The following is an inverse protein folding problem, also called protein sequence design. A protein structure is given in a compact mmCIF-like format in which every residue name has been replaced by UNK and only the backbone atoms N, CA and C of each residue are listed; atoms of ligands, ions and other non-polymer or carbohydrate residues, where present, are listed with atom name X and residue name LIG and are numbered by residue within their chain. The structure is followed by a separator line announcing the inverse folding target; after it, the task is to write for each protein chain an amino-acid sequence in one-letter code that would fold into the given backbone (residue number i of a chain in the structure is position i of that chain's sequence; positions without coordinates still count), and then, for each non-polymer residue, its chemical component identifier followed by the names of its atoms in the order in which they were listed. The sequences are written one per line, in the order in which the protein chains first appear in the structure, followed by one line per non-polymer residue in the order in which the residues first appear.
data_IF_170498404653
#
_entry.id   IF_170498404653
#
_cell.length_a   1.000
_cell.length_b   1.000
_cell.length_c   1.000
_cell.angle_alpha   90.00
_cell.angle_beta   90.00
_cell.angle_gamma   90.00
#
_symmetry.space_group_name_H-M   'P 1'
#
loop_
_entity.id
_entity.type
_entity.pdbx_description
1 polymer ?
#
# COMPACT_ATOMS: atom_id res chain seq x y z
N UNK A 1 0.61 31.66 -20.39
CA UNK A 1 0.48 30.18 -19.96
C UNK A 1 0.86 30.30 -18.20
N UNK A 2 0.26 30.08 -17.35
CA UNK A 2 0.84 29.31 -15.98
C UNK A 2 1.37 28.45 -16.06
N UNK A 3 2.75 29.15 -15.59
CA UNK A 3 3.93 27.59 -15.19
C UNK A 3 3.79 27.19 -13.65
N UNK A 4 3.96 26.22 -13.58
CA UNK A 4 5.20 25.84 -12.03
C UNK A 4 6.11 25.30 -12.36
N UNK A 5 7.11 25.38 -10.78
CA UNK A 5 8.07 25.15 -11.12
C UNK A 5 8.00 24.75 -9.37
N UNK A 6 8.64 23.54 -9.28
CA UNK A 6 9.19 22.69 -8.06
C UNK A 6 11.04 22.43 -8.40
N UNK A 7 11.57 22.64 -7.45
CA UNK A 7 13.03 21.77 -7.49
C UNK A 7 13.21 21.48 -5.84
N UNK A 8 13.88 20.35 -5.96
CA UNK A 8 14.78 19.80 -4.85
C UNK A 8 15.67 19.14 -5.07
N UNK A 9 16.73 19.17 -4.08
CA UNK A 9 18.22 18.25 -4.35
C UNK A 9 17.87 17.27 -3.59
N UNK A 10 18.57 15.95 -3.48
CA UNK A 10 18.66 14.96 -3.04
C UNK A 10 20.26 14.37 -2.90
N UNK A 11 20.80 14.03 -1.60
CA UNK A 11 21.95 13.21 -1.21
C UNK A 11 22.25 11.98 -1.80
N UNK A 12 22.13 12.07 -3.21
CA UNK A 12 22.02 10.69 -4.20
C UNK A 12 22.55 11.15 -5.23
N UNK A 13 23.42 10.33 -5.65
CA UNK A 13 24.29 9.84 -6.87
C UNK A 13 23.25 9.98 -8.61
N UNK A 14 23.42 11.20 -9.39
CA UNK A 14 22.48 10.90 -10.64
C UNK A 14 21.94 9.83 -11.10
N UNK A 15 22.68 8.73 -11.05
CA UNK A 15 22.54 7.28 -12.20
C UNK A 15 21.41 7.08 -11.19
N UNK A 16 21.48 7.01 -9.71
CA UNK A 16 20.63 6.42 -8.57
C UNK A 16 19.39 6.99 -8.85
N UNK A 17 19.16 8.74 -8.39
CA UNK A 17 17.91 8.90 -8.41
C UNK A 17 17.33 9.20 -9.90
N UNK A 18 18.03 9.09 -11.38
CA UNK A 18 17.51 8.85 -12.65
C UNK A 18 16.99 7.09 -12.71
N UNK A 19 17.72 6.04 -12.16
CA UNK A 19 17.36 5.14 -12.06
C UNK A 19 15.80 4.24 -11.74
N UNK A 20 15.72 5.44 -10.58
CA UNK A 20 14.80 5.47 -9.46
C UNK A 20 13.14 5.63 -10.30
N UNK A 21 13.35 6.94 -11.13
CA UNK A 21 12.10 7.17 -12.14
C UNK A 21 12.04 6.32 -13.25
N UNK A 22 12.98 5.21 -13.60
CA UNK A 22 12.66 4.63 -14.71
C UNK A 22 12.20 3.46 -14.47
N UNK A 23 12.00 2.88 -12.92
CA UNK A 23 10.79 1.66 -12.98
C UNK A 23 9.58 2.00 -13.22
N UNK A 24 9.23 0.75 -13.64
CA UNK A 24 7.86 0.52 -14.60
C UNK A 24 6.83 1.11 -13.33
N UNK A 25 6.70 1.11 -11.82
CA UNK A 25 5.91 1.62 -11.04
C UNK A 25 5.97 2.84 -10.63
N UNK A 26 6.72 3.62 -11.24
CA UNK A 26 7.39 4.67 -10.24
C UNK A 26 6.20 5.78 -10.51
N UNK A 27 5.66 6.27 -11.23
CA UNK A 27 4.43 7.09 -11.27
C UNK A 27 3.28 6.45 -10.27
N UNK A 28 2.68 5.29 -10.21
CA UNK A 28 2.29 4.71 -9.17
C UNK A 28 2.54 5.01 -7.65
N UNK A 29 3.79 4.69 -8.00
CA UNK A 29 4.77 5.05 -6.31
C UNK A 29 4.18 6.27 -5.60
N UNK A 30 4.66 7.19 -6.48
CA UNK A 30 4.41 8.81 -6.11
C UNK A 30 2.94 9.08 -6.78
N UNK A 31 2.31 8.66 -7.20
CA UNK A 31 1.25 9.33 -7.25
C UNK A 31 0.27 9.48 -5.69
N UNK A 32 -0.05 10.78 -5.38
CA UNK A 32 -0.52 10.95 -4.22
C UNK A 32 -1.82 10.57 -3.81
N UNK A 33 -2.38 10.02 -2.57
CA UNK A 33 -3.19 8.92 -2.66
C UNK A 33 -4.84 9.97 -2.74
N UNK A 34 -4.60 11.06 -2.34
CA UNK A 34 -5.86 12.27 -2.63
C UNK A 34 -5.92 12.33 -3.88
N UNK A 35 -5.38 12.47 -4.94
CA UNK A 35 -5.22 12.26 -6.21
C UNK A 35 -6.39 11.80 -6.95
N UNK A 36 -6.50 10.07 -6.51
CA UNK A 36 -7.24 9.40 -7.22
C UNK A 36 -7.21 9.12 -8.57
N UNK A 37 -5.72 9.33 -9.20
CA UNK A 37 -5.63 8.75 -10.13
C UNK A 37 -4.93 7.10 -10.12
N UNK A 38 -5.27 6.74 -11.51
CA UNK A 38 -5.02 5.44 -11.70
C UNK A 38 -4.44 4.99 -13.50
N UNK A 39 -3.33 4.53 -13.44
CA UNK A 39 -2.95 4.32 -14.73
C UNK A 39 -3.66 3.02 -15.24
N UNK A 40 -4.47 3.26 -16.36
CA UNK A 40 -5.25 2.45 -17.23
C UNK A 40 -4.55 1.56 -18.26
N UNK A 41 -3.46 2.36 -18.71
CA UNK A 41 -2.80 1.30 -19.94
C UNK A 41 -1.47 1.95 -20.33
N UNK A 42 -0.66 1.20 -20.41
CA UNK A 42 0.93 1.47 -20.96
C UNK A 42 0.84 1.18 -22.54
N UNK A 43 1.64 1.92 -23.17
CA UNK A 43 1.87 1.62 -24.71
C UNK A 43 3.15 2.59 -24.92
N UNK A 44 4.35 1.87 -25.77
CA UNK A 44 4.25 0.45 -25.59
C UNK A 44 5.19 -0.37 -24.54
N UNK A 45 4.68 -1.39 -24.67
CA UNK A 45 5.10 -2.36 -23.53
C UNK A 45 6.70 -2.43 -23.28
N UNK A 46 7.55 -1.51 -23.72
CA UNK A 46 9.22 -1.73 -23.85
C UNK A 46 10.39 -0.87 -22.48
N UNK A 47 11.67 -1.62 -22.66
CA UNK A 47 11.95 -1.90 -21.72
C UNK A 47 12.61 -0.45 -21.40
N UNK A 48 12.82 0.49 -22.22
CA UNK A 48 12.39 2.21 -22.19
C UNK A 48 11.39 3.07 -22.11
N UNK A 49 10.21 2.93 -21.09
CA UNK A 49 9.24 3.34 -20.74
C UNK A 49 9.49 4.90 -21.18
N UNK A 50 10.09 5.59 -20.72
CA UNK A 50 10.27 7.57 -20.44
C UNK A 50 10.79 8.12 -21.68
N UNK A 51 11.75 7.11 -22.70
CA UNK A 51 12.35 7.35 -24.44
C UNK A 51 10.43 7.70 -25.30
N UNK A 52 9.91 6.88 -24.91
CA UNK A 52 8.67 6.83 -26.26
C UNK A 52 7.45 6.21 -25.89
N UNK A 53 7.13 5.69 -24.64
CA UNK A 53 6.07 5.70 -23.96
C UNK A 53 5.00 6.21 -23.86
N UNK A 54 3.56 5.93 -24.27
CA UNK A 54 2.44 6.64 -24.08
C UNK A 54 1.73 5.91 -22.62
N UNK A 55 0.90 6.95 -21.78
CA UNK A 55 0.27 6.32 -20.36
C UNK A 55 -1.32 7.07 -20.65
N UNK A 56 -2.00 6.26 -20.68
CA UNK A 56 -3.50 6.33 -19.75
C UNK A 56 -3.94 6.32 -18.60
N UNK A 57 -4.21 7.31 -18.20
CA UNK A 57 -4.49 7.79 -16.68
C UNK A 57 -6.00 8.13 -16.95
N UNK A 58 -6.61 7.83 -15.56
CA UNK A 58 -7.86 7.84 -14.83
C UNK A 58 -7.96 8.74 -13.33
N UNK A 59 -8.49 9.69 -13.81
CA UNK A 59 -8.46 10.54 -12.32
C UNK A 59 -10.22 10.49 -12.03
N UNK A 60 -10.31 10.30 -10.50
CA UNK A 60 -11.85 10.36 -10.12
C UNK A 60 -11.84 11.79 -9.65
N UNK A 61 -12.19 12.51 -10.31
CA UNK A 61 -12.53 13.92 -9.64
C UNK A 61 -13.65 13.69 -9.04
N UNK A 62 -14.92 13.47 -9.18
CA UNK A 62 -16.47 13.33 -8.48
C UNK A 62 -17.11 11.93 -8.80
N UNK A 63 -17.70 11.78 -7.58
CA UNK A 63 -18.45 11.09 -7.92
C UNK A 63 -19.23 10.90 -8.79
N UNK A 64 -19.21 9.78 -9.83
CA UNK A 64 -19.56 9.46 -11.30
C UNK A 64 -18.85 10.38 -12.31
N UNK A 65 -17.98 11.13 -12.36
CA UNK A 65 -17.05 11.82 -13.25
C UNK A 65 -15.74 11.22 -12.84
N UNK A 66 -14.99 10.60 -14.02
CA UNK A 66 -13.58 10.45 -14.83
C UNK A 66 -13.19 10.94 -15.55
N UNK A 67 -12.11 11.88 -15.31
CA UNK A 67 -11.16 12.41 -16.13
C UNK A 67 -10.39 11.50 -17.17
N UNK A 68 -10.06 11.36 -18.29
CA UNK A 68 -8.95 10.38 -18.67
C UNK A 68 -8.16 11.47 -19.21
N UNK A 69 -6.45 11.53 -19.18
CA UNK A 69 -5.50 11.77 -19.28
C UNK A 69 -5.12 10.83 -20.14
N UNK A 70 -4.00 11.49 -22.00
CA UNK A 70 -3.51 10.62 -22.28
C UNK A 70 -2.16 11.26 -22.76
N UNK A 71 -1.01 10.69 -22.08
CA UNK A 71 0.36 11.46 -21.95
C UNK A 71 1.56 10.49 -23.28
N UNK A 72 2.52 11.27 -23.26
CA UNK A 72 3.61 10.90 -24.43
C UNK A 72 4.85 11.16 -23.17
N UNK A 73 5.60 10.31 -23.15
CA UNK A 73 6.83 10.55 -22.78
C UNK A 73 8.00 10.74 -24.42
N UNK A 74 8.20 12.10 -24.10
CA UNK A 74 9.57 12.87 -25.52
C UNK A 74 10.85 13.41 -24.57
N UNK A 75 11.18 13.93 -25.23
CA UNK A 75 12.60 14.70 -25.45
C UNK A 75 13.50 13.84 -24.09
N UNK A 76 12.78 12.33 -24.57
CA UNK A 76 14.39 11.70 -23.15
C UNK A 76 15.80 11.49 -23.72
N UNK A 77 16.30 12.17 -22.31
CA UNK A 77 18.34 12.44 -22.39
C UNK A 77 18.58 11.30 -21.46
N UNK A 78 19.06 10.53 -21.66
CA UNK A 78 19.54 9.29 -20.31
C UNK A 78 20.30 10.10 -19.42
N UNK A 79 20.28 10.11 -17.90
CA UNK A 79 20.69 10.60 -16.90
C UNK A 79 20.37 11.89 -16.84
N UNK A 80 19.73 12.62 -17.98
CA UNK A 80 19.47 14.25 -17.63
C UNK A 80 17.63 14.54 -17.62
N UNK A 81 16.83 13.91 -18.83
CA UNK A 81 16.13 14.47 -19.17
C UNK A 81 14.87 13.74 -19.47
N UNK A 82 13.69 13.90 -19.36
CA UNK A 82 12.16 13.72 -20.14
C UNK A 82 11.15 14.32 -19.99
N UNK A 83 10.24 14.58 -20.46
CA UNK A 83 9.42 15.16 -20.95
C UNK A 83 7.85 14.30 -21.18
N UNK A 84 7.03 14.74 -19.82
CA UNK A 84 5.46 14.67 -20.32
C UNK A 84 4.59 15.31 -20.85
N UNK A 85 4.01 14.97 -22.08
CA UNK A 85 3.46 15.85 -23.10
C UNK A 85 1.82 15.30 -22.77
N UNK A 86 0.97 15.98 -22.80
CA UNK A 86 -0.54 15.77 -22.56
C UNK A 86 -1.14 15.39 -24.36
N UNK A 87 -1.87 14.56 -24.80
CA UNK A 87 -2.29 13.78 -25.78
C UNK A 87 -3.80 14.68 -25.99
N UNK A 88 -4.46 14.21 -25.09
CA UNK A 88 -5.59 14.42 -24.46
C UNK A 88 -5.95 14.26 -22.98
N UNK A 89 -6.73 15.67 -22.63
CA UNK A 89 -7.10 15.10 -21.50
C UNK A 89 -8.08 16.78 -20.86
N UNK A 90 -8.30 16.61 -19.28
CA UNK A 90 -9.28 17.75 -18.85
C UNK A 90 -8.55 19.36 -19.24
N UNK A 91 -7.55 19.45 -19.33
CA UNK A 91 -6.94 20.61 -19.91
C UNK A 91 -6.74 21.06 -21.03
N UNK A 92 -6.74 22.90 -21.29
CA UNK A 92 -6.98 22.59 -23.06
C UNK A 92 -4.75 22.16 -23.25
N UNK A 93 -3.57 22.17 -22.57
CA UNK A 93 -2.44 21.99 -22.72
C UNK A 93 -1.84 21.91 -21.22
N UNK A 94 -0.84 20.90 -20.89
CA UNK A 94 -0.45 20.26 -20.43
C UNK A 94 1.47 20.26 -21.02
N UNK A 95 2.61 20.13 -20.60
CA UNK A 95 3.70 19.79 -20.61
C UNK A 95 4.24 19.62 -19.55
N UNK A 96 4.79 18.97 -19.24
CA UNK A 96 6.00 18.68 -17.89
C UNK A 96 7.13 18.17 -18.07
N UNK A 97 8.01 19.21 -17.39
CA UNK A 97 9.80 18.26 -18.14
C UNK A 97 10.16 18.46 -17.04
N UNK A 98 11.01 17.23 -16.81
CA UNK A 98 11.87 16.40 -15.75
C UNK A 98 13.35 16.35 -16.22
N UNK A 99 13.94 17.76 -15.25
CA UNK A 99 15.56 17.91 -15.42
C UNK A 99 16.07 16.91 -14.22
N UNK A 100 17.04 16.68 -14.35
CA UNK A 100 18.32 15.69 -13.57
C UNK A 100 19.33 16.42 -13.62
N UNK A 101 19.66 17.03 -12.68
CA UNK A 101 21.18 18.47 -12.04
C UNK A 101 22.12 17.72 -11.42
N UNK A 102 23.39 17.07 -11.73
CA UNK A 102 24.51 16.74 -11.03
C UNK A 102 25.05 18.23 -9.92
N UNK A 103 24.94 18.18 -8.63
CA UNK A 103 25.29 19.02 -8.03
C UNK A 103 26.59 18.99 -7.45
N UNK A 104 27.02 17.77 -7.14
CA UNK A 104 28.24 16.87 -6.63
C UNK A 104 28.33 15.38 -7.23
N UNK A 105 28.97 14.99 -6.74
CA UNK A 105 29.35 13.37 -6.75
C UNK A 105 28.27 12.42 -6.23
N UNK A 106 27.43 12.80 -5.13
CA UNK A 106 26.60 11.98 -4.20
C UNK A 106 25.53 13.36 -3.82
N UNK A 107 25.05 14.15 -5.13
CA UNK A 107 24.25 14.75 -4.68
C UNK A 107 23.33 16.04 -6.19
N UNK A 108 22.29 15.06 -6.35
CA UNK A 108 21.32 15.45 -7.61
C UNK A 108 19.94 16.52 -7.04
N UNK A 109 20.22 17.06 -8.34
CA UNK A 109 18.37 17.55 -8.17
C UNK A 109 17.94 17.65 -8.84
N UNK A 110 16.31 17.48 -8.81
CA UNK A 110 15.22 17.28 -9.92
C UNK A 110 14.84 18.97 -9.92
N UNK A 111 14.46 19.10 -11.03
CA UNK A 111 13.91 20.51 -11.59
C UNK A 111 12.68 20.10 -12.46
N UNK A 112 11.19 20.02 -11.72
CA UNK A 112 10.32 19.80 -12.03
C UNK A 112 9.69 21.07 -13.00
N UNK A 113 9.17 21.18 -14.41
CA UNK A 113 8.72 22.18 -14.69
C UNK A 113 7.24 21.69 -15.58
N UNK A 114 6.23 22.74 -15.53
CA UNK A 114 4.98 22.20 -15.75
C UNK A 114 4.49 23.68 -16.40
N UNK A 115 4.08 23.30 -18.02
CA UNK A 115 3.57 24.28 -18.38
C UNK A 115 2.02 24.20 -19.01
N UNK A 116 0.84 24.74 -18.38
CA UNK A 116 -0.58 24.46 -18.62
C UNK A 116 -1.27 25.38 -18.55
N UNK A 117 -2.44 25.11 -19.33
CA UNK A 117 -3.67 26.02 -19.82
C UNK A 117 -4.99 25.56 -19.45
N UNK A 118 -6.04 26.15 -18.94
CA UNK A 118 -7.30 25.80 -18.90
C UNK A 118 -8.01 26.03 -19.77
N UNK A 119 -9.12 25.31 -20.34
CA UNK A 119 -10.18 25.67 -21.30
C UNK A 119 -10.76 27.17 -21.11
N UNK A 120 -11.25 27.19 -20.04
CA UNK A 120 -11.77 28.51 -19.30
C UNK A 120 -10.48 29.22 -18.80
N UNK A 121 -9.98 30.77 -19.02
CA UNK A 121 -9.19 31.48 -18.10
C UNK A 121 -9.80 31.80 -16.87
N UNK A 122 -9.80 31.34 -15.96
CA UNK A 122 -9.74 31.65 -14.69
C UNK A 122 -8.84 31.82 -14.06
N UNK A 123 -8.40 32.72 -13.21
CA UNK A 123 -7.00 33.14 -12.28
C UNK A 123 -7.25 32.25 -11.03
N UNK A 124 -8.56 32.23 -10.63
CA UNK A 124 -8.73 31.23 -9.20
C UNK A 124 -8.12 29.89 -9.69
N UNK A 125 -9.28 29.85 -10.54
CA UNK A 125 -8.52 27.75 -11.27
C UNK A 125 -6.99 27.64 -11.32
N UNK A 126 -6.38 28.69 -11.77
CA UNK A 126 -4.83 28.43 -12.28
C UNK A 126 -4.40 28.32 -10.55
N UNK A 127 -4.77 29.47 -9.83
CA UNK A 127 -4.16 29.24 -8.47
C UNK A 127 -4.55 27.96 -7.31
N UNK A 128 -5.71 27.72 -7.73
CA UNK A 128 -5.72 26.41 -7.29
C UNK A 128 -4.97 25.23 -7.70
N UNK A 129 -5.17 25.01 -9.52
CA UNK A 129 -4.14 24.20 -9.78
C UNK A 129 -2.44 24.19 -8.58
N UNK A 130 -2.03 25.25 -9.31
CA UNK A 130 -0.42 25.67 -9.05
C UNK A 130 -0.59 25.22 -7.08
N UNK A 131 -1.33 24.98 -6.40
CA UNK A 131 -1.22 24.90 -5.01
C UNK A 131 -1.71 23.48 -4.84
N UNK A 132 -2.59 22.77 -5.31
CA UNK A 132 -2.60 21.09 -5.76
C UNK A 132 -1.32 20.74 -6.12
N UNK A 133 -0.60 21.47 -7.12
CA UNK A 133 0.69 20.72 -7.74
C UNK A 133 1.84 21.00 -6.60
N UNK A 134 1.95 21.98 -6.27
CA UNK A 134 2.64 22.15 -4.81
C UNK A 134 2.68 21.29 -3.24
N UNK A 135 1.73 21.02 -3.43
CA UNK A 135 1.39 19.24 -2.25
C UNK A 135 1.52 18.42 -2.80
N UNK A 136 1.48 18.22 -3.87
CA UNK A 136 1.78 16.50 -4.59
C UNK A 136 3.25 16.68 -5.36
N UNK A 137 3.40 17.78 -5.29
CA UNK A 137 5.24 18.06 -5.14
C UNK A 137 5.99 17.25 -4.01
N UNK A 138 5.65 18.12 -3.03
CA UNK A 138 6.43 17.93 -1.56
C UNK A 138 5.65 16.41 -1.36
N UNK A 139 4.69 16.51 -1.33
CA UNK A 139 4.76 14.13 -1.27
C UNK A 139 5.45 13.49 -2.06
N UNK A 140 5.28 13.85 -3.18
CA UNK A 140 6.16 12.95 -4.43
C UNK A 140 8.24 12.98 -3.97
N UNK A 141 8.57 14.32 -3.63
CA UNK A 141 9.83 14.29 -3.40
C UNK A 141 10.24 13.13 -1.66
N UNK A 142 9.08 13.68 -0.78
CA UNK A 142 9.22 12.75 0.64
C UNK A 142 9.11 11.67 -0.05
N UNK A 143 8.53 10.59 -0.95
CA UNK A 143 8.40 9.50 -1.43
C UNK A 143 9.74 8.87 -1.41
N UNK A 144 10.57 9.61 -2.62
CA UNK A 144 11.25 9.28 -3.75
C UNK A 144 12.67 9.74 -2.54
N UNK A 145 12.63 10.56 -1.44
CA UNK A 145 13.58 10.69 -0.99
C UNK A 145 14.23 9.55 -0.09
N UNK A 146 12.97 9.26 0.96
CA UNK A 146 12.59 7.87 1.61
C UNK A 146 13.03 6.75 1.26
N UNK A 147 12.74 6.46 -0.15
CA UNK A 147 12.83 5.53 -1.41
C UNK A 147 14.68 4.68 -1.42
N UNK A 148 14.70 6.03 -2.04
CA UNK A 148 16.01 6.46 -2.13
C UNK A 148 17.09 6.23 -1.01
N UNK A 149 16.89 6.47 0.23
CA UNK A 149 17.83 5.87 1.02
C UNK A 149 17.31 4.47 1.81
N UNK A 150 16.97 3.81 0.86
CA UNK A 150 16.17 2.80 1.56
C UNK A 150 16.63 1.46 0.20
N UNK A 151 17.14 2.20 -0.94
CA UNK A 151 17.29 1.25 -2.06
C UNK A 151 19.05 0.35 -1.63
N UNK A 152 18.66 -0.62 -1.48
CA UNK A 152 19.09 -1.87 -0.95
C UNK A 152 20.32 -2.21 -2.14
N UNK A 153 21.85 -1.95 -2.16
CA UNK A 153 22.50 -2.10 -3.42
C UNK A 153 22.66 -3.15 -3.86
N UNK A 154 21.67 -4.26 -2.91
CA UNK A 154 21.92 -5.75 -2.96
C UNK A 154 20.47 -6.19 -3.00
N UNK A 155 19.56 -5.76 -3.86
CA UNK A 155 18.12 -6.73 -4.53
C UNK A 155 18.62 -8.15 -4.57
N UNK A 156 19.90 -7.83 -5.49
CA UNK A 156 20.16 -9.34 -6.20
C UNK A 156 19.25 -10.28 -7.51
N UNK A 157 18.82 -9.47 -8.18
CA UNK A 157 17.73 -9.51 -8.73
C UNK A 157 16.79 -10.85 -8.17
N UNK A 158 16.53 -10.96 -7.22
CA UNK A 158 15.66 -11.59 -6.21
C UNK A 158 14.02 -11.36 -6.77
N UNK A 159 13.40 -12.46 -6.23
CA UNK A 159 11.79 -12.23 -6.48
C UNK A 159 11.13 -12.31 -5.35
N UNK A 160 10.32 -11.48 -5.89
CA UNK A 160 9.15 -11.37 -3.99
C UNK A 160 7.92 -12.06 -4.78
N UNK A 161 7.42 -13.20 -3.79
CA UNK A 161 5.68 -13.61 -4.37
C UNK A 161 5.21 -12.87 -3.68
N UNK A 162 3.99 -12.02 -4.11
CA UNK A 162 3.34 -11.63 -3.49
C UNK A 162 1.62 -11.66 -4.34
N UNK A 163 1.00 -12.53 -2.62
CA UNK A 163 -0.53 -13.57 -2.92
C UNK A 163 -1.39 -11.63 -2.42
N UNK A 164 -2.39 -10.90 -3.24
CA UNK A 164 -3.22 -9.98 -2.71
C UNK A 164 -2.65 -8.83 -3.24
N UNK A 165 -2.31 -8.85 -4.43
CA UNK A 165 -1.75 -7.49 -4.86
C UNK A 165 -2.43 -6.35 -5.37
N UNK A 166 -3.54 -7.03 -5.54
CA UNK A 166 -5.00 -6.14 -5.95
C UNK A 166 -5.31 -5.32 -4.48
N UNK A 167 -5.34 -5.81 -3.46
CA UNK A 167 -5.47 -5.40 -2.00
C UNK A 167 -4.95 -4.07 -1.88
N UNK A 168 -6.35 -3.05 -1.01
CA UNK A 168 -5.87 -2.12 -0.09
C UNK A 168 -3.64 -1.96 -0.46
N UNK A 169 -3.16 -2.86 0.28
CA UNK A 169 -2.07 -2.83 0.53
C UNK A 169 -0.88 -3.20 -0.22
N UNK A 170 -1.66 -4.45 -0.70
CA UNK A 170 -0.89 -4.99 -2.07
C UNK A 170 -0.67 -4.12 -3.07
N UNK A 171 -1.61 -3.29 -3.45
CA UNK A 171 -1.28 -1.96 -4.91
C UNK A 171 -0.47 -1.11 -4.65
N UNK A 172 0.09 -0.47 -3.00
CA UNK A 172 1.03 0.33 -2.93
C UNK A 172 2.14 -0.61 -2.39
N UNK A 173 2.26 -1.80 -1.48
CA UNK A 173 3.61 -2.60 -2.09
C UNK A 173 3.98 -3.07 -2.76
N UNK A 174 3.50 -3.35 -4.15
CA UNK A 174 4.58 -3.91 -5.69
C UNK A 174 4.95 -2.64 -6.25
N UNK A 175 4.41 -1.30 -6.17
CA UNK A 175 5.05 -0.04 -6.62
C UNK A 175 6.46 -0.22 -6.18
N UNK A 176 6.81 0.05 -4.18
CA UNK A 176 7.32 0.62 -3.73
C UNK A 176 8.85 -1.10 -3.98
N UNK A 177 8.65 -1.66 -3.76
CA UNK A 177 9.24 -2.86 -4.31
C UNK A 177 9.86 -2.93 -5.76
N UNK A 178 9.27 -2.89 -6.67
CA UNK A 178 9.87 -2.37 -8.15
C UNK A 178 10.55 -0.98 -7.54
N UNK A 179 10.08 -0.07 -6.99
CA UNK A 179 11.09 1.37 -6.75
C UNK A 179 12.65 0.85 -6.27
N UNK A 180 12.21 -0.44 -5.58
CA UNK A 180 13.69 -0.99 -5.11
C UNK A 180 14.40 -1.68 -5.22
N UNK A 181 14.13 -1.78 -6.69
CA UNK A 181 14.59 -2.94 -7.93
C UNK A 181 14.20 -4.41 -7.59
N UNK A 182 13.52 -4.86 -6.95
CA UNK A 182 13.03 -5.94 -6.52
C UNK A 182 11.98 -7.04 -7.62
N UNK A 183 12.28 -8.18 -8.36
CA UNK A 183 11.61 -8.49 -9.13
C UNK A 183 10.30 -8.79 -8.07
N UNK A 184 9.16 -9.25 -9.01
CA UNK A 184 7.84 -9.10 -8.05
C UNK A 184 7.37 -10.48 -8.85
N UNK A 185 6.92 -11.68 -8.00
CA UNK A 185 6.28 -12.76 -9.13
C UNK A 185 4.53 -12.03 -8.15
N UNK A 186 3.71 -12.07 -8.75
CA UNK A 186 2.23 -11.55 -8.34
C UNK A 186 1.45 -13.10 -8.61
N UNK A 187 0.81 -14.00 -7.58
CA UNK A 187 -0.03 -14.77 -7.81
C UNK A 187 -1.70 -13.91 -7.73
N UNK A 188 -1.96 -13.97 -8.91
CA UNK A 188 -3.85 -13.21 -9.06
C UNK A 188 -4.41 -14.41 -9.00
N UNK A 189 -5.23 -14.19 -8.00
CA UNK A 189 -6.56 -15.20 -8.20
C UNK A 189 -7.32 -14.80 -9.28
N UNK A 190 -7.84 -16.17 -9.97
CA UNK A 190 -8.69 -17.01 -10.94
C UNK A 190 -9.22 -17.98 -10.72
N UNK A 191 -10.56 -17.53 -10.58
CA UNK A 191 -11.42 -18.79 -10.26
C UNK A 191 -11.21 -20.10 -11.47
N UNK A 192 -11.38 -19.47 -12.84
CA UNK A 192 -11.14 -20.42 -13.81
C UNK A 192 -9.73 -21.44 -13.87
N UNK A 193 -8.72 -20.31 -13.23
CA UNK A 193 -7.64 -21.15 -13.34
C UNK A 193 -7.70 -22.59 -12.99
N UNK A 194 -7.85 -23.60 -13.81
CA UNK A 194 -8.14 -24.57 -13.51
C UNK A 194 -6.62 -25.72 -14.16
N UNK A 195 -6.04 -24.87 -14.98
CA UNK A 195 -5.03 -25.83 -15.97
C UNK A 195 -3.85 -25.08 -15.34
N UNK A 196 -2.54 -26.12 -15.51
CA UNK A 196 -1.16 -25.83 -15.46
C UNK A 196 -0.46 -24.91 -16.33
N UNK A 197 -0.64 -23.70 -16.15
CA UNK A 197 -0.30 -22.61 -16.58
C UNK A 197 0.95 -22.57 -16.38
N UNK A 198 2.16 -23.31 -17.43
CA UNK A 198 3.99 -23.42 -17.21
C UNK A 198 3.88 -21.77 -17.90
N UNK A 199 4.49 -20.87 -17.07
CA UNK A 199 4.77 -19.56 -17.36
C UNK A 199 6.21 -20.00 -18.64
N UNK A 200 6.47 -19.63 -19.95
CA UNK A 200 7.52 -19.47 -20.57
C UNK A 200 8.45 -18.90 -20.10
N UNK A 201 9.36 -19.40 -20.20
CA UNK A 201 11.09 -18.83 -19.23
C UNK A 201 11.03 -17.22 -19.86
N UNK A 202 10.80 -17.67 -21.41
CA UNK A 202 10.91 -16.41 -22.43
C UNK A 202 9.98 -15.04 -22.31
N UNK A 203 9.25 -15.32 -21.49
CA UNK A 203 8.13 -14.18 -21.04
C UNK A 203 8.35 -13.57 -19.83
N UNK A 204 9.40 -14.02 -19.05
CA UNK A 204 9.78 -13.56 -17.47
C UNK A 204 11.01 -12.84 -17.68
N UNK A 205 12.09 -13.71 -18.33
CA UNK A 205 13.56 -13.52 -18.21
C UNK A 205 13.59 -11.40 -18.17
N UNK A 206 13.19 -11.08 -18.98
CA UNK A 206 13.22 -9.47 -18.87
C UNK A 206 11.97 -8.84 -18.07
N UNK A 207 11.15 -9.18 -17.43
CA UNK A 207 10.00 -8.57 -16.89
C UNK A 207 10.03 -8.55 -15.14
N UNK A 208 10.27 -7.48 -14.92
CA UNK A 208 10.07 -7.00 -13.35
C UNK A 208 8.90 -7.42 -12.70
N UNK A 209 8.31 -7.55 -13.27
CA UNK A 209 6.67 -7.93 -12.82
C UNK A 209 6.43 -8.84 -13.87
N UNK A 210 5.57 -10.07 -12.90
CA UNK A 210 5.21 -10.79 -13.81
C UNK A 210 4.03 -11.17 -12.83
N UNK A 211 2.96 -11.90 -13.54
CA UNK A 211 1.52 -12.21 -12.55
C UNK A 211 1.33 -13.60 -13.60
N UNK A 212 1.09 -14.60 -12.53
CA UNK A 212 0.41 -16.39 -12.51
C UNK A 212 -0.74 -16.29 -12.12
N UNK A 213 -1.84 -16.84 -12.92
CA UNK A 213 -2.77 -16.93 -12.26
C UNK A 213 -2.98 -18.48 -11.30
N UNK A 214 -3.94 -18.20 -10.22
CA UNK A 214 -4.11 -19.04 -9.21
C UNK A 214 -4.99 -19.39 -9.06
N UNK A 215 -5.78 -20.60 -8.24
CA UNK A 215 -7.03 -21.02 -7.96
C UNK A 215 -6.52 -21.07 -6.17
N UNK A 216 -6.52 -21.02 -5.13
CA UNK A 216 -5.84 -21.39 -3.71
C UNK A 216 -7.13 -22.47 -3.64
N UNK A 217 -8.20 -22.68 -3.82
CA UNK A 217 -9.34 -23.39 -3.95
C UNK A 217 -8.60 -24.53 -4.76
N UNK A 218 -7.70 -24.69 -5.68
CA UNK A 218 -7.57 -25.71 -6.73
C UNK A 218 -6.40 -26.83 -5.96
N UNK A 219 -7.03 -28.14 -6.71
CA UNK A 219 -5.41 -28.92 -6.34
C UNK A 219 -4.61 -28.64 -7.12
N UNK A 220 -5.00 -27.66 -8.21
CA UNK A 220 -3.66 -27.46 -8.89
C UNK A 220 -3.00 -26.78 -8.62
N UNK A 221 -1.47 -27.12 -8.37
CA UNK A 221 -0.41 -25.91 -8.32
C UNK A 221 0.19 -25.64 -9.49
N UNK A 222 0.72 -23.93 -9.51
CA UNK A 222 0.95 -23.92 -10.51
C UNK A 222 2.92 -24.17 -10.26
N UNK A 223 2.82 -23.97 -11.39
CA UNK A 223 4.93 -24.39 -11.73
C UNK A 223 5.31 -23.22 -12.46
N UNK A 224 6.76 -22.55 -11.99
CA UNK A 224 7.45 -21.86 -12.50
C UNK A 224 8.77 -22.59 -12.88
N UNK A 225 9.28 -21.84 -14.31
CA UNK A 225 10.91 -22.32 -13.82
C UNK A 225 11.73 -22.49 -12.86
N UNK A 226 12.85 -23.15 -12.92
CA UNK A 226 13.97 -23.72 -12.17
C UNK A 226 14.44 -22.39 -11.72
N UNK A 227 15.29 -21.42 -12.73
CA UNK A 227 15.61 -20.44 -13.09
C UNK A 227 15.23 -19.16 -11.83
N UNK A 228 13.77 -19.45 -12.29
CA UNK A 228 13.22 -18.23 -11.19
C UNK A 228 13.14 -18.82 -9.90
N UNK A 229 12.33 -19.80 -10.01
CA UNK A 229 12.23 -20.53 -8.65
C UNK A 229 13.42 -20.14 -7.72
N UNK A 230 14.71 -20.69 -8.04
CA UNK A 230 15.84 -20.47 -7.29
C UNK A 230 16.17 -18.48 -6.39
N UNK A 231 15.30 -17.84 -7.05
CA UNK A 231 15.43 -16.56 -7.25
C UNK A 231 14.67 -16.07 -6.61
N UNK A 232 13.28 -16.75 -5.92
CA UNK A 232 12.64 -16.15 -5.20
C UNK A 232 13.46 -16.66 -3.41
N UNK A 233 13.34 -15.44 -2.91
CA UNK A 233 13.67 -15.39 -1.27
C UNK A 233 12.37 -14.79 -0.80
N UNK A 234 11.82 -14.27 -1.55
CA UNK A 234 10.77 -13.32 -0.30
C UNK A 234 9.15 -13.84 -0.64
N UNK A 235 8.00 -14.08 0.45
CA UNK A 235 6.82 -13.93 0.34
C UNK A 235 6.20 -13.15 0.96
N UNK A 236 5.09 -12.43 0.33
CA UNK A 236 4.50 -11.65 1.08
C UNK A 236 2.97 -12.30 1.03
N UNK A 237 2.31 -12.61 1.66
CA UNK A 237 0.64 -13.32 1.51
C UNK A 237 0.00 -12.19 2.28
N UNK A 238 -0.96 -11.19 1.63
CA UNK A 238 -1.52 -10.15 2.11
C UNK A 238 -2.99 -10.49 2.04
N UNK A 239 -3.65 -12.17 1.29
CA UNK A 239 -4.68 -12.19 0.68
C UNK A 239 -5.38 -12.58 1.81
N UNK A 240 -6.87 -12.32 1.63
CA UNK A 240 -7.90 -12.91 2.99
C UNK A 240 -9.46 -12.09 1.84
N UNK A 241 -10.29 -12.86 2.34
CA UNK A 241 -11.67 -12.12 1.87
C UNK A 241 -12.13 -10.72 3.22
N UNK A 242 -12.49 -9.96 2.83
CA UNK A 242 -13.14 -8.64 3.66
C UNK A 242 -14.02 -8.50 4.61
N UNK A 243 -13.22 -8.28 5.83
CA UNK A 243 -14.18 -8.66 7.34
C UNK A 243 -15.29 -7.77 7.67
N UNK A 244 -15.52 -6.77 6.58
CA UNK A 244 -16.50 -5.71 6.96
C UNK A 244 -17.63 -6.03 5.76
N UNK A 245 -18.79 -5.71 6.46
CA UNK A 245 -20.40 -6.52 6.32
C UNK A 245 -20.84 -7.23 6.97
N UNK A 246 -22.22 -7.73 7.10
CA UNK A 246 -23.10 -8.87 7.87
C UNK A 246 -22.64 -9.68 8.15
N UNK A 247 -22.47 -10.20 9.29
CA UNK A 247 -21.84 -11.43 9.63
C UNK A 247 -22.63 -12.52 10.27
N UNK A 248 -23.02 -13.18 8.61
CA UNK A 248 -23.95 -14.10 8.55
C UNK A 248 -22.74 -15.54 8.92
N UNK A 249 -23.51 -16.53 9.07
CA UNK A 249 -22.51 -18.22 9.22
C UNK A 249 -21.51 -17.80 7.79
N UNK A 250 -22.90 -17.69 6.64
CA UNK A 250 -21.46 -18.13 5.21
C UNK A 250 -20.35 -17.08 5.14
N UNK A 251 -20.83 -15.94 5.88
CA UNK A 251 -19.85 -14.74 5.93
C UNK A 251 -18.55 -15.10 6.64
N UNK A 252 -18.62 -15.62 8.09
CA UNK A 252 -17.83 -16.04 8.90
C UNK A 252 -16.87 -17.35 8.51
N UNK A 253 -17.47 -18.29 8.03
CA UNK A 253 -17.03 -19.26 6.92
C UNK A 253 -16.16 -18.86 5.79
N UNK A 254 -16.54 -18.14 5.08
CA UNK A 254 -15.94 -17.37 4.40
C UNK A 254 -14.27 -16.52 4.43
N UNK A 255 -14.83 -15.83 5.47
CA UNK A 255 -13.46 -15.03 6.54
C UNK A 255 -12.52 -15.90 6.78
N UNK A 256 -12.82 -17.26 7.45
CA UNK A 256 -11.79 -18.69 7.94
C UNK A 256 -11.33 -18.99 6.39
N UNK A 257 -12.24 -19.80 6.16
CA UNK A 257 -11.71 -20.31 4.90
C UNK A 257 -10.64 -19.52 3.92
N UNK A 258 -11.20 -18.52 3.44
CA UNK A 258 -10.20 -17.44 2.60
C UNK A 258 -8.85 -17.41 3.22
N UNK A 259 -8.53 -17.13 3.94
CA UNK A 259 -7.39 -17.25 5.00
C UNK A 259 -6.60 -18.82 4.72
N UNK A 260 -7.28 -19.47 5.54
CA UNK A 260 -6.64 -20.69 6.03
C UNK A 260 -6.19 -21.82 4.20
N UNK A 261 -7.05 -21.50 3.43
CA UNK A 261 -7.30 -22.15 2.16
C UNK A 261 -5.60 -21.90 1.54
N UNK A 262 -5.72 -20.07 1.54
CA UNK A 262 -4.78 -19.40 0.82
C UNK A 262 -3.35 -19.61 1.24
N UNK A 263 -3.12 -19.63 2.56
CA UNK A 263 -2.38 -20.11 3.09
C UNK A 263 -1.51 -21.36 2.96
N UNK A 264 -2.48 -22.34 3.18
CA UNK A 264 -1.94 -23.86 2.59
C UNK A 264 -2.10 -23.69 1.29
N UNK A 265 -2.19 -23.44 0.70
CA UNK A 265 -2.19 -23.63 -1.13
C UNK A 265 -0.70 -22.82 -1.37
N UNK A 266 -0.68 -21.62 -0.62
CA UNK A 266 0.64 -20.88 -0.86
C UNK A 266 1.86 -21.95 -0.36
N UNK A 267 1.76 -22.33 0.62
CA UNK A 267 3.02 -23.54 0.71
C UNK A 267 2.88 -24.50 0.77
N UNK A 268 2.27 -25.01 -0.30
CA UNK A 268 2.25 -26.08 -1.29
C UNK A 268 2.66 -25.64 -2.75
N UNK A 269 2.63 -24.59 -3.01
CA UNK A 269 3.56 -23.50 -4.28
C UNK A 269 4.57 -23.37 -3.87
N UNK A 270 5.07 -22.82 -2.68
CA UNK A 270 6.70 -22.91 -2.38
C UNK A 270 7.40 -24.17 -2.00
N UNK A 271 6.69 -25.58 -1.76
CA UNK A 271 6.99 -27.05 -2.13
C UNK A 271 7.31 -27.47 -2.97
N UNK A 272 6.25 -27.21 -3.80
CA UNK A 272 6.05 -27.68 -5.22
C UNK A 272 7.19 -27.25 -6.42
N UNK A 273 7.69 -25.95 -5.96
CA UNK A 273 8.71 -25.11 -6.54
C UNK A 273 9.91 -24.86 -6.39
N UNK A 274 9.97 -26.30 -5.05
CA UNK A 274 11.45 -26.35 -3.96
C UNK A 274 11.82 -24.96 -4.02
N UNK A 275 11.07 -24.08 -3.69
CA UNK A 275 11.80 -22.63 -3.19
C UNK A 275 12.33 -22.47 -1.76
N UNK A 276 13.79 -22.00 -1.58
CA UNK A 276 13.59 -21.59 -0.34
C UNK A 276 13.67 -20.25 0.38
N UNK A 277 12.54 -19.93 0.70
CA UNK A 277 12.66 -18.43 1.41
C UNK A 277 13.65 -18.01 2.29
N UNK A 278 14.05 -16.42 2.31
CA UNK A 278 14.71 -16.26 3.60
C UNK A 278 13.82 -15.25 4.21
N UNK A 279 12.83 -15.20 3.79
CA UNK A 279 11.73 -15.14 4.96
C UNK A 279 10.57 -15.34 4.26
N UNK A 280 9.15 -14.94 5.22
CA UNK A 280 7.88 -15.14 4.83
C UNK A 280 7.07 -14.05 5.60
N UNK A 281 6.32 -13.86 4.49
CA UNK A 281 5.74 -12.49 5.78
C UNK A 281 4.13 -12.88 5.33
N UNK A 282 3.16 -13.32 6.48
CA UNK A 282 2.24 -13.42 6.30
C UNK A 282 1.32 -12.17 7.02
N UNK A 283 0.20 -11.50 6.45
CA UNK A 283 -0.89 -10.66 7.15
C UNK A 283 -1.24 -11.41 8.27
N UNK A 284 -1.71 -10.68 9.03
CA UNK A 284 -2.13 -11.27 10.69
C UNK A 284 -3.40 -9.80 10.65
N UNK A 285 -3.68 -10.01 12.10
CA UNK A 285 -4.66 -8.43 12.29
C UNK A 285 -4.27 -8.19 14.13
N UNK A 286 -4.33 -7.17 14.19
CA UNK A 286 -4.68 -7.12 16.30
C UNK A 286 -5.98 -7.68 16.40
N UNK A 287 -7.14 -7.83 15.95
CA UNK A 287 -8.09 -9.28 16.47
C UNK A 287 -7.78 -10.00 16.86
N UNK A 288 -6.66 -10.60 16.94
CA UNK A 288 -5.56 -12.12 17.92
C UNK A 288 -6.00 -11.84 18.85
N UNK A 289 -5.64 -9.94 19.69
CA UNK A 289 -6.10 -9.80 21.11
C UNK A 289 -7.59 -9.73 21.88
N UNK A 290 -8.54 -10.17 20.52
CA UNK A 290 -9.80 -9.79 21.16
C UNK A 290 -9.58 -8.86 22.27
N UNK A 291 -10.96 -8.25 22.90
CA UNK A 291 -11.31 -7.11 23.31
C UNK A 291 -10.75 -7.57 24.97
N UNK A 292 -9.29 -6.41 25.08
CA UNK A 292 -9.09 -6.44 26.83
C UNK A 292 -8.90 -5.22 27.04
N UNK A 293 -9.67 -4.56 28.38
CA UNK A 293 -9.94 -3.59 29.09
C UNK A 293 -8.85 -3.58 29.79
N UNK A 294 -7.94 -2.14 29.37
CA UNK A 294 -7.49 -1.40 29.95
C UNK A 294 -5.44 -1.76 29.92
N UNK A 295 -5.52 -3.03 29.11
CA UNK A 295 -4.20 -3.56 29.48
C UNK A 295 -3.27 -3.49 28.14
N UNK A 296 -2.05 -2.71 28.55
CA UNK A 296 -1.28 -2.36 27.19
C UNK A 296 -0.81 -3.95 26.59
N UNK A 297 -1.23 -4.69 25.23
CA UNK A 297 -1.12 -5.67 24.56
C UNK A 297 0.49 -5.28 23.89
N UNK A 298 1.04 -6.27 23.94
CA UNK A 298 2.47 -6.52 23.28
C UNK A 298 2.10 -7.60 22.14
N UNK A 299 3.54 -8.18 21.94
CA UNK A 299 3.65 -9.34 20.75
C UNK A 299 3.86 -10.59 21.96
N UNK A 300 3.84 -10.43 22.81
CA UNK A 300 4.07 -11.63 23.85
C UNK A 300 2.78 -12.23 24.47
N UNK A 301 2.20 -11.14 23.80
CA UNK A 301 0.42 -11.44 24.95
C UNK A 301 -0.10 -12.69 23.97
N UNK A 302 -0.91 -13.46 24.84
CA UNK A 302 -2.25 -14.60 23.96
C UNK A 302 -2.78 -13.71 23.62
N UNK A 303 -3.33 -15.23 22.85
CA UNK A 303 -4.86 -14.86 22.18
C UNK A 303 -5.77 -14.24 23.18
N UNK A 304 -7.03 -13.43 22.41
CA UNK A 304 -7.99 -13.30 23.28
C UNK A 304 -9.34 -13.95 23.24
N UNK A 305 -10.68 -13.63 22.98
CA UNK A 305 -11.90 -14.28 23.02
C UNK A 305 -12.30 -13.69 21.77
N UNK A 306 -12.93 -14.18 21.51
CA UNK A 306 -14.09 -13.93 19.84
C UNK A 306 -13.75 -14.41 18.78
N UNK A 307 -14.78 -14.15 17.58
CA UNK A 307 -14.56 -14.88 16.57
C UNK A 307 -13.38 -14.43 15.90
N UNK A 308 -12.71 -12.92 15.69
CA UNK A 308 -11.32 -12.44 15.11
C UNK A 308 -10.65 -13.15 15.92
N UNK A 309 -10.01 -13.17 16.92
CA UNK A 309 -9.25 -14.00 17.93
C UNK A 309 -9.11 -15.26 17.71
N UNK A 310 -10.15 -15.86 18.04
CA UNK A 310 -10.13 -17.88 17.18
C UNK A 310 -9.82 -17.60 15.56
N UNK A 311 -9.71 -16.99 15.14
CA UNK A 311 -9.40 -16.85 13.52
C UNK A 311 -8.28 -16.70 13.21
N UNK A 312 -7.62 -15.11 13.52
CA UNK A 312 -6.55 -15.09 13.73
C UNK A 312 -5.51 -16.06 14.08
N UNK A 313 -5.90 -16.42 15.53
CA UNK A 313 -4.64 -17.82 16.21
C UNK A 313 -4.77 -18.70 15.41
N UNK A 314 -5.79 -19.38 14.67
CA UNK A 314 -5.99 -20.49 13.80
C UNK A 314 -5.30 -19.90 12.16
N UNK A 315 -5.38 -18.96 11.64
CA UNK A 315 -4.42 -18.66 10.64
C UNK A 315 -3.17 -18.48 10.98
N UNK A 316 -2.61 -17.74 12.66
CA UNK A 316 -1.21 -17.80 12.70
C UNK A 316 -0.57 -19.16 12.51
N UNK A 317 -0.88 -20.17 13.59
CA UNK A 317 -0.51 -21.58 13.29
C UNK A 317 -0.47 -21.98 12.28
N UNK A 318 -1.34 -22.00 11.26
CA UNK A 318 -1.17 -22.26 9.84
C UNK A 318 -0.23 -21.49 9.28
N UNK A 319 -0.10 -19.88 9.29
CA UNK A 319 1.22 -19.72 8.99
C UNK A 319 2.69 -20.34 9.01
N UNK A 320 2.71 -20.79 10.55
CA UNK A 320 3.88 -21.46 10.98
C UNK A 320 4.35 -22.21 10.46
N UNK A 321 3.57 -23.28 9.85
CA UNK A 321 3.53 -23.89 8.74
C UNK A 321 5.01 -23.38 7.94
N UNK A 322 4.95 -22.41 7.44
CA UNK A 322 6.17 -21.58 6.54
C UNK A 322 7.89 -22.22 6.75
N UNK A 323 8.07 -22.10 8.68
CA UNK A 323 8.97 -22.13 8.49
C UNK A 323 9.84 -23.61 8.60
N UNK A 324 9.07 -24.86 7.40
CA UNK A 324 9.77 -25.71 6.88
C UNK A 324 10.69 -25.53 5.72
N UNK A 325 10.04 -24.30 5.54
CA UNK A 325 10.55 -23.90 4.24
C UNK A 325 11.15 -22.67 3.90
N UNK A 326 11.42 -21.51 4.91
CA UNK A 326 11.37 -20.00 5.23
C UNK A 326 12.70 -19.73 6.73
N UNK A 327 13.92 -19.28 5.93
CA UNK A 327 14.71 -18.93 7.19
C UNK A 327 13.56 -18.14 8.49
N UNK A 328 12.92 -17.21 8.42
CA UNK A 328 12.15 -16.06 9.29
C UNK A 328 10.52 -16.78 8.57
N UNK A 329 10.05 -16.76 9.75
CA UNK A 329 8.44 -16.43 9.01
C UNK A 329 8.07 -15.26 10.08
N UNK A 330 6.99 -14.06 9.73
CA UNK A 330 6.90 -13.27 10.28
C UNK A 330 4.83 -12.93 10.38
N UNK A 331 4.17 -12.75 11.34
CA UNK A 331 2.62 -12.58 11.49
C UNK A 331 2.64 -11.43 11.86
N UNK A 332 2.30 -10.55 10.55
CA UNK A 332 1.97 -9.27 10.58
C UNK A 332 0.86 -8.66 11.39
N UNK A 333 0.65 -8.62 12.56
CA UNK A 333 -0.58 -8.34 13.49
C UNK A 333 -1.01 -6.65 13.11
N UNK A 334 -1.95 -6.61 11.59
CA UNK A 334 -1.98 -5.03 11.48
C UNK A 334 -2.93 -4.64 12.13
N UNK A 335 -3.28 -3.42 12.68
CA UNK A 335 -4.38 -2.26 13.14
C UNK A 335 -4.81 -2.20 11.92
N UNK A 336 -6.19 -0.77 12.34
CA UNK A 336 -6.64 0.04 11.07
C UNK A 336 -5.67 0.40 10.26
N UNK A 337 -5.47 0.36 9.08
CA UNK A 337 -4.59 0.92 7.84
C UNK A 337 -5.37 2.58 7.54
N UNK A 338 -4.74 2.97 7.68
CA UNK A 338 -5.20 4.27 7.22
C UNK A 338 -4.50 4.64 5.99
N UNK A 339 -5.57 5.00 4.53
CA UNK A 339 -5.37 5.25 3.38
C UNK A 339 -6.67 6.23 2.85
N UNK A 340 -6.47 6.94 2.18
CA UNK A 340 -7.47 7.64 1.07
C UNK A 340 -7.96 6.46 -0.06
N UNK A 341 -7.38 5.61 -0.39
CA UNK A 341 -7.53 4.69 -1.24
C UNK A 341 -8.40 3.52 -0.56
N UNK A 342 -8.89 3.50 0.50
CA UNK A 342 -9.87 1.85 1.23
C UNK A 342 -9.93 2.58 2.81
N UNK A 343 -10.66 1.07 2.55
CA UNK A 343 -10.48 1.03 4.82
C UNK A 343 -11.70 2.25 5.09
N UNK A 344 -10.76 2.72 6.25
CA UNK A 344 -11.93 3.13 7.34
C UNK A 344 -12.21 4.74 6.47
N UNK A 345 -11.11 5.47 6.10
CA UNK A 345 -11.11 6.52 5.58
C UNK A 345 -12.02 7.43 4.45
N UNK A 346 -11.77 6.13 3.48
CA UNK A 346 -12.94 5.82 2.12
C UNK A 346 -14.43 6.17 2.62
N UNK A 347 -14.67 5.42 4.12
CA UNK A 347 -16.28 5.00 4.79
C UNK A 347 -16.07 6.32 4.82
N UNK A 348 -15.55 6.84 5.71
CA UNK A 348 -16.31 8.19 6.43
C UNK A 348 -16.26 9.66 5.62
N UNK A 349 -15.37 10.04 4.80
CA UNK A 349 -14.35 10.98 3.74
C UNK A 349 -15.68 11.47 3.75
N UNK A 350 -17.19 11.11 2.90
CA UNK A 350 -18.03 11.64 2.71
C UNK A 350 -18.86 12.50 3.54
N UNK A 351 -19.26 11.76 4.57
CA UNK A 351 -20.12 12.42 5.52
C UNK A 351 -19.37 13.46 6.70
N UNK A 352 -18.20 13.36 6.80
CA UNK A 352 -16.84 13.84 7.14
C UNK A 352 -16.51 15.82 6.69
N UNK A 353 -16.47 15.29 4.96
CA UNK A 353 -16.77 16.04 4.02
C UNK A 353 -17.63 17.43 3.94
N UNK A 354 -19.22 16.55 4.49
CA UNK A 354 -20.17 17.23 4.11
C UNK A 354 -20.51 17.57 5.48
N UNK A 355 -19.98 17.74 6.90
CA UNK A 355 -19.72 18.86 8.06
C UNK A 355 -20.28 17.97 9.51
N UNK A 356 -20.79 16.20 8.74
CA UNK A 356 -21.25 15.53 9.68
C UNK A 356 -20.07 14.32 10.17
N UNK A 357 -19.71 14.68 11.43
CA UNK A 357 -18.57 14.04 11.99
C UNK A 357 -18.96 13.23 13.43
N UNK A 358 -18.59 11.78 13.62
CA UNK A 358 -18.69 11.35 15.19
C UNK A 358 -18.33 10.05 15.43
N UNK A 359 -18.56 9.10 16.37
CA UNK A 359 -17.63 8.11 17.07
C UNK A 359 -19.22 7.17 17.36
N UNK A 360 -18.61 5.66 17.75
CA UNK A 360 -19.65 5.16 18.05
C UNK A 360 -19.64 4.99 19.87
N UNK A 361 -20.69 4.55 20.11
CA UNK A 361 -20.72 4.52 21.76
C UNK A 361 -20.25 5.84 22.58
N UNK A 362 -19.29 4.86 23.76
CA UNK A 362 -18.97 6.09 24.53
C UNK A 362 -17.81 6.79 24.30
N UNK A 363 -17.39 5.90 22.96
CA UNK A 363 -15.86 7.12 22.31
C UNK A 363 -14.52 6.40 23.43
N UNK A 364 -14.28 5.32 24.06
CA UNK A 364 -13.74 5.29 25.36
C UNK A 364 -12.66 4.43 24.98
N UNK A 365 -13.03 3.12 24.06
CA UNK A 365 -12.18 2.08 23.53
C UNK A 365 -11.60 2.76 22.79
N UNK A 366 -9.95 1.70 22.42
CA UNK A 366 -8.73 2.06 21.92
C UNK A 366 -8.84 1.97 20.49
N UNK A 367 -8.04 2.82 19.42
CA UNK A 367 -8.29 2.28 18.07
C UNK A 367 -6.57 2.36 17.36
N UNK A 368 -6.43 0.91 17.58
CA UNK A 368 -5.06 1.02 16.72
C UNK A 368 -4.93 0.97 15.29
N UNK A 369 -4.02 2.49 15.25
CA UNK A 369 -3.61 2.42 13.22
C UNK A 369 -3.07 2.50 12.34
N UNK A 370 -2.38 2.34 11.64
CA UNK A 370 -1.24 2.22 10.92
C UNK A 370 -1.11 3.01 9.59
N UNK A 371 -0.56 4.10 9.15
CA UNK A 371 -0.69 4.55 8.25
C UNK A 371 0.07 3.48 7.30
N UNK A 372 -0.87 3.53 5.55
CA UNK A 372 -0.63 2.76 4.75
C UNK A 372 0.57 2.65 4.43
N UNK A 373 1.85 4.21 4.51
CA UNK A 373 3.01 4.08 3.51
C UNK A 373 4.04 3.60 5.26
N UNK A 374 3.87 3.55 6.33
CA UNK A 374 4.34 2.80 7.46
C UNK A 374 4.39 1.02 7.14
N UNK A 375 3.20 0.65 7.27
CA UNK A 375 2.52 -0.73 6.97
C UNK A 375 3.61 -1.32 5.89
N UNK A 376 3.71 -0.67 4.41
CA UNK A 376 4.48 -1.31 3.49
C UNK A 376 6.00 -1.26 3.91
N UNK A 377 6.07 -0.44 4.67
CA UNK A 377 8.01 -0.03 4.73
C UNK A 377 8.05 -1.23 6.00
N UNK A 378 7.48 -1.50 6.68
CA UNK A 378 7.21 -2.37 7.73
C UNK A 378 7.57 -3.98 7.25
N UNK A 379 6.88 -4.46 6.07
CA UNK A 379 6.66 -5.09 5.17
C UNK A 379 8.03 -5.29 4.34
N UNK A 380 9.00 -4.40 4.38
CA UNK A 380 10.08 -4.25 3.07
C UNK A 380 11.21 -4.17 4.18
N UNK A 381 11.12 -3.71 4.96
CA UNK A 381 11.80 -4.03 6.09
C UNK A 381 12.34 -4.89 6.77
N UNK A 382 11.79 -5.92 6.87
CA UNK A 382 11.09 -7.33 7.33
C UNK A 382 11.72 -8.42 6.77
N UNK A 383 12.26 -8.36 5.40
CA UNK A 383 12.81 -8.84 4.49
C UNK A 383 13.96 -8.90 4.94
N UNK A 384 14.89 -8.01 5.67
CA UNK A 384 16.03 -7.56 6.14
C UNK A 384 16.44 -7.93 7.04
N UNK A 385 15.79 -6.87 7.94
CA UNK A 385 15.64 -6.80 9.81
C UNK A 385 15.82 -8.46 10.10
N UNK A 386 16.82 -8.92 10.65
CA UNK A 386 16.89 -10.25 10.92
C UNK A 386 16.21 -10.16 12.78
N UNK A 387 15.72 -8.60 13.43
CA UNK A 387 15.35 -8.83 14.72
C UNK A 387 13.50 -9.15 14.25
N UNK A 388 13.22 -8.94 13.27
CA UNK A 388 11.52 -9.24 12.94
C UNK A 388 11.74 -10.76 12.41
N UNK A 389 10.91 -11.39 13.61
CA UNK A 389 10.79 -12.97 13.46
C UNK A 389 9.35 -13.03 14.49
N UNK A 390 8.42 -14.28 14.23
CA UNK A 390 7.45 -14.33 14.54
C UNK A 390 6.46 -13.19 14.13
N UNK A 391 5.49 -12.83 15.66
CA UNK A 391 4.41 -12.12 15.74
C UNK A 391 4.75 -10.55 15.26
N UNK A 392 4.68 -9.97 14.75
CA UNK A 392 4.80 -8.49 14.88
C UNK A 392 3.76 -7.41 14.95
N UNK A 393 3.55 -6.59 15.68
CA UNK A 393 2.38 -5.12 15.73
C UNK A 393 2.71 -4.50 15.04
N UNK A 394 1.79 -4.48 13.79
CA UNK A 394 1.94 -3.45 12.70
C UNK A 394 0.97 -2.32 13.05
N UNK A 395 1.34 -1.43 14.14
CA UNK A 395 0.33 -0.75 14.64
C UNK A 395 1.45 1.01 14.75
N UNK A 396 0.95 1.66 15.10
CA UNK A 396 1.33 3.56 15.43
C UNK A 396 1.59 3.16 17.09
N UNK A 397 2.98 3.93 17.10
CA UNK A 397 3.24 3.66 18.74
C UNK A 397 2.00 4.57 19.74
N UNK A 398 1.44 5.61 18.86
CA UNK A 398 0.25 6.14 19.60
C UNK A 398 -0.94 5.65 19.35
N UNK A 399 -1.84 4.62 20.12
CA UNK A 399 -3.15 4.19 19.81
C UNK A 399 -4.05 5.74 20.77
N UNK A 400 -5.24 5.96 19.99
CA UNK A 400 -6.05 6.96 20.52
C UNK A 400 -7.26 6.35 20.78
N UNK A 401 -7.88 6.96 21.81
CA UNK A 401 -9.26 6.65 22.11
C UNK A 401 -10.01 7.05 20.95
N UNK A 402 -11.75 6.22 20.75
CA UNK A 402 -11.70 6.36 19.46
C UNK A 402 -12.27 7.44 19.21
N UNK A 403 -13.03 8.37 20.67
CA UNK A 403 -13.40 9.58 20.30
C UNK A 403 -12.27 10.62 19.69
N UNK A 404 -11.06 10.84 20.26
CA UNK A 404 -10.69 11.38 19.96
C UNK A 404 -9.47 11.24 18.99
N UNK A 405 -9.89 10.10 18.21
CA UNK A 405 -9.30 9.58 16.92
C UNK A 405 -10.27 10.42 15.75
N UNK A 406 -11.39 10.43 16.30
CA UNK A 406 -12.71 10.41 15.00
C UNK A 406 -12.68 12.10 14.97
N UNK A 407 -12.44 12.66 16.48
CA UNK A 407 -12.03 14.20 16.21
C UNK A 407 -11.19 14.71 15.87
N UNK A 408 -9.74 14.38 15.90
CA UNK A 408 -9.02 14.82 14.65
C UNK A 408 -9.27 15.12 13.20
N UNK A 409 -9.32 13.53 12.96
CA UNK A 409 -10.29 13.53 11.54
C UNK A 409 -11.20 14.41 11.38
N UNK A 410 -12.36 15.07 11.95
CA UNK A 410 -13.78 15.66 11.56
C UNK A 410 -12.97 16.95 11.38
N UNK A 411 -11.66 17.59 12.23
CA UNK A 411 -11.05 18.68 12.40
C UNK A 411 -10.21 18.82 10.76
N UNK A 412 -9.32 17.41 10.59
CA UNK A 412 -8.81 17.56 9.18
C UNK A 412 -10.15 17.41 8.10
N UNK A 413 -11.39 17.39 8.50
CA UNK A 413 -12.08 17.90 7.60
C UNK A 413 -13.14 18.77 7.63
N UNK A 414 -12.79 19.83 8.42
CA UNK A 414 -13.71 20.98 8.86
C UNK A 414 -14.87 20.79 9.10
N UNK A 415 -15.58 19.56 10.05
CA UNK A 415 -16.78 19.33 10.40
C UNK A 415 -16.96 19.98 11.22
N UNK A 416 -18.51 20.61 10.89
CA UNK A 416 -19.35 20.96 12.09
C UNK A 416 -19.97 20.36 12.90
N UNK A 417 -19.97 19.33 12.62
CA UNK A 417 -20.85 18.48 13.66
C UNK A 417 -20.20 17.29 14.27
N UNK A 418 -20.10 16.86 15.18
CA UNK A 418 -19.35 15.87 16.27
C UNK A 418 -20.21 15.28 17.00
N UNK A 419 -20.58 14.13 16.74
CA UNK A 419 -21.99 13.62 17.41
C UNK A 419 -21.28 11.80 17.76
N UNK A 420 -22.33 11.32 19.21
CA UNK A 420 -22.21 10.14 19.76
C UNK A 420 -22.89 9.69 19.03
N UNK A 421 -22.68 8.05 18.06
CA UNK A 421 -23.21 7.17 17.37
C UNK A 421 -24.12 6.38 18.60
N UNK A 422 -25.24 6.43 19.12
CA UNK A 422 -25.97 5.27 20.43
C UNK A 422 -25.31 3.89 19.29
N UNK A 423 -24.27 3.10 20.31
CA UNK A 423 -24.20 1.29 19.61
C UNK A 423 -25.58 0.62 19.33
N UNK A 424 -26.49 1.02 19.82
CA UNK A 424 -27.82 0.24 18.95
C UNK A 424 -28.04 0.50 17.49
N UNK A 425 -27.64 1.91 17.30
CA UNK A 425 -28.16 1.56 15.62
C UNK A 425 -27.29 0.89 14.76
N UNK A 426 -25.98 0.90 15.15
CA UNK A 426 -25.00 -0.25 14.01
C UNK A 426 -25.31 -1.79 14.76
N UNK A 427 -25.41 -1.98 15.63
CA UNK A 427 -25.65 -3.27 16.25
C UNK A 427 -26.94 -3.98 15.24
N UNK A 428 -28.20 -2.97 15.00
CA UNK A 428 -29.17 -3.30 13.97
C UNK A 428 -28.46 -4.29 12.99
N UNK A 429 -26.84 -4.04 12.21
CA UNK A 429 -27.01 -4.38 11.08
C UNK A 429 -25.94 -6.02 11.27
N UNK A 430 -25.36 -5.61 12.36
CA UNK A 430 -24.09 -6.39 13.06
C UNK A 430 -24.11 -6.31 14.41
N UNK A 431 -24.25 -6.68 15.22
CA UNK A 431 -23.96 -6.66 16.51
C UNK A 431 -22.79 -7.76 17.08
N UNK A 432 -22.67 -8.41 16.11
CA UNK A 432 -20.78 -9.17 16.33
C UNK A 432 -19.94 -8.49 16.16
N UNK A 433 -19.98 -8.24 14.86
CA UNK A 433 -18.95 -6.86 13.84
C UNK A 433 -18.87 -5.54 14.81
N UNK A 434 -20.03 -4.79 15.10
CA UNK A 434 -19.93 -4.46 16.09
C UNK A 434 -18.92 -3.96 17.18
N UNK A 435 -19.05 -4.95 17.99
CA UNK A 435 -18.49 -5.32 19.08
C UNK A 435 -16.89 -5.67 18.79
N UNK A 436 -16.89 -6.59 17.98
CA UNK A 436 -15.44 -7.25 17.87
C UNK A 436 -14.62 -6.17 17.17
N UNK A 437 -15.00 -5.13 16.00
CA UNK A 437 -14.42 -4.33 15.41
C UNK A 437 -14.41 -2.56 16.04
N UNK A 438 -16.04 -2.13 16.25
CA UNK A 438 -16.27 -0.92 16.73
C UNK A 438 -15.84 -0.53 18.13
N UNK A 439 -16.15 -1.48 18.78
CA UNK A 439 -16.28 -1.79 20.55
C UNK A 439 -15.10 -2.00 21.25
N UNK A 440 -14.47 -2.82 20.13
CA UNK A 440 -13.02 -3.65 20.47
C UNK A 440 -12.43 -2.61 21.58
N UNK A 441 -11.94 -2.77 22.55
CA UNK A 441 -10.68 -2.15 23.33
C UNK A 441 -9.68 -3.00 23.74
N UNK A 442 -8.67 -2.33 22.99
CA UNK A 442 -7.05 -2.72 23.14
C UNK A 442 -6.29 -1.81 22.53
N UNK A 443 -5.02 -1.93 23.71
CA UNK A 443 -4.50 -0.55 23.73
C UNK A 443 -3.25 -1.53 23.33
N UNK A 444 -2.58 -1.42 21.88
CA UNK A 444 -1.49 -2.40 21.28
C UNK A 444 -0.35 -1.50 21.12
N UNK A 445 0.86 -2.07 21.83
CA UNK A 445 2.18 -1.32 21.48
C UNK A 445 3.38 -2.23 20.44
N UNK A 446 3.43 -1.60 19.42
CA UNK A 446 4.31 -2.53 18.56
C UNK A 446 5.89 -2.32 18.91
N UNK A 447 6.11 -3.03 19.99
CA UNK A 447 7.18 -3.67 21.08
C UNK A 447 8.18 -3.78 20.20
N UNK A 448 8.15 -4.98 19.50
CA UNK A 448 9.17 -5.03 18.15
C UNK A 448 10.04 -3.67 17.48
N UNK A 449 8.67 -3.19 17.14
CA UNK A 449 9.01 -2.01 16.23
C UNK A 449 10.16 -0.62 17.15
N UNK A 450 9.37 -0.86 18.58
CA UNK A 450 10.06 0.47 19.07
C UNK A 450 11.72 -0.14 19.56
N UNK A 451 11.77 -1.31 20.11
CA UNK A 451 13.02 -2.11 20.01
C UNK A 451 13.84 -1.90 19.34
N UNK A 452 13.59 -1.96 18.09
CA UNK A 452 14.33 -1.58 16.59
C UNK A 452 14.39 -0.61 16.43
N UNK A 453 14.12 0.36 16.70
CA UNK A 453 14.06 1.88 16.43
C UNK A 453 13.71 2.14 14.85
N UNK A 454 12.46 1.42 14.38
CA UNK A 454 11.88 1.84 13.37
C UNK A 454 11.03 3.37 13.10
N UNK A 455 11.46 4.28 12.37
CA UNK A 455 10.98 5.58 12.03
C UNK A 455 9.87 5.50 11.29
N UNK A 456 9.11 5.66 12.06
CA UNK A 456 7.52 5.90 11.83
C UNK A 456 7.49 7.02 10.33
N UNK A 457 6.85 7.02 9.80
CA UNK A 457 6.66 8.12 8.47
C UNK A 457 5.90 9.25 9.36
N UNK A 458 4.75 8.82 9.36
CA UNK A 458 4.13 9.10 10.52
C UNK A 458 3.65 8.79 11.79
N UNK A 459 4.14 9.43 12.94
CA UNK A 459 4.04 9.33 14.88
C UNK A 459 3.05 9.68 14.92
N UNK A 460 2.46 10.74 14.50
CA UNK A 460 0.74 11.21 15.00
C UNK A 460 -0.28 11.06 13.67
N UNK A 461 -1.50 10.73 14.71
CA UNK A 461 -2.59 10.63 13.49
C UNK A 461 -2.72 12.29 12.40
N UNK A 462 -2.73 13.47 13.23
CA UNK A 462 -2.56 14.28 12.20
C UNK A 462 -1.57 14.25 11.38
N UNK A 463 -0.67 14.05 11.27
CA UNK A 463 0.55 13.82 10.56
C UNK A 463 0.68 13.07 9.79
N UNK A 464 -0.11 11.06 10.01
CA UNK A 464 -0.76 10.56 8.69
C UNK A 464 -1.83 10.98 8.28
N UNK A 465 -2.73 11.84 8.73
CA UNK A 465 -3.68 12.65 7.67
C UNK A 465 -3.30 13.23 6.78
N UNK A 466 -2.09 14.39 7.53
CA UNK A 466 -1.85 15.14 6.01
C UNK A 466 -1.10 14.45 4.77
N UNK A 467 -0.48 12.92 4.93
CA UNK A 467 -0.42 12.28 4.14
C UNK A 467 -1.41 11.68 3.26
N UNK A 468 -2.87 11.89 3.99
CA UNK A 468 -4.06 11.10 3.16
C UNK A 468 -4.70 11.98 2.33
N UNK A 469 -4.66 13.36 3.22
CA UNK A 469 -5.93 14.02 2.65
C UNK A 469 -5.04 15.19 1.75
N UNK A 470 -3.80 15.51 1.93
CA UNK A 470 -3.61 16.54 0.79
C UNK A 470 -3.75 18.13 1.78
N UNK A 471 -3.20 18.34 3.03
CA UNK A 471 -3.60 19.62 3.83
C UNK A 471 -2.17 19.98 3.90
#
# INVERSE_FOLDING_TARGET
MPEFSFSKSFNFPINQVFDWHKSDLALERITPPWDNIKVVKREPLTTNFLKDGKIILEQNFMPLVNLKWRLSHQNYVEGKSFEDKMISGPVKSWVHNHEFIQESKNKTKIRDKINFSHWIKIKKLDGFTLNSMEKSFRYRNKIIEHDLSKQYANTNGYYVVVSGASGLVGSDLVPLLNSLGYKILILKFDENSTNLETIQVKSIKNKEIVSLNWNPYSKVIPRIPKEIAEKVKFLVNLSGENILGVWTKSKKDLIVKSRLHTTRSLLSFIKTNSIELKTSIHASATGFYGSNKDMKLDENNSPGIGFLAKTTNEWEKEQNNFLSCSKRNINLRIGTVLSSKGGLIKLIKAPFRLGLAGYVGNGNNYINWILLEDLIRIIERSFHDKAFSGPVNAVSPTPLKSKDFFRVIAEKYNSKIFISIPAFFPNLISKELVQEIILSNQKIIPKKLLRNEYKFFAHTLDKALDNIVGI
#
